data_IF_135968370322
#
_entry.id   IF_135968370322
#
_cell.length_a   1.000
_cell.length_b   1.000
_cell.length_c   1.000
_cell.angle_alpha   90.00
_cell.angle_beta   90.00
_cell.angle_gamma   90.00
#
_symmetry.space_group_name_H-M   'P 1'
#
loop_
_entity.id
_entity.type
_entity.pdbx_description
1 polymer ?
#
# COMPACT_ATOMS: atom_id res chain seq x y z
N UNK A 1 6.58 -22.88 9.39
CA UNK A 1 6.95 -22.32 8.45
C UNK A 1 7.93 -21.30 8.14
N UNK A 2 8.63 -21.69 7.19
CA UNK A 2 9.62 -19.94 6.89
C UNK A 2 8.75 -18.74 6.47
N UNK A 3 8.37 -17.62 6.52
CA UNK A 3 7.99 -17.15 5.92
C UNK A 3 8.50 -16.35 5.04
N UNK A 4 7.95 -16.02 3.37
CA UNK A 4 8.96 -15.20 2.26
C UNK A 4 7.59 -14.80 1.64
N UNK A 5 8.88 -13.63 1.42
CA UNK A 5 8.22 -12.36 1.21
C UNK A 5 8.70 -11.85 -0.66
N UNK A 6 7.73 -11.52 -1.52
CA UNK A 6 8.30 -10.69 -2.73
C UNK A 6 8.18 -9.42 -2.93
N UNK A 7 9.46 -9.06 -3.44
CA UNK A 7 9.71 -7.70 -3.73
C UNK A 7 9.14 -7.87 -5.31
N UNK A 8 8.32 -6.82 -5.49
CA UNK A 8 8.16 -6.26 -7.46
C UNK A 8 8.75 -5.14 -7.20
N UNK A 9 9.44 -4.98 -8.48
CA UNK A 9 10.22 -3.54 -9.05
C UNK A 9 11.25 -3.30 -9.22
N UNK A 10 11.85 -2.83 -9.80
CA UNK A 10 13.37 -2.54 -9.49
C UNK A 10 14.60 -3.64 -10.33
N UNK A 11 14.16 -3.93 -11.49
CA UNK A 11 14.87 -5.09 -12.32
C UNK A 11 16.47 -4.46 -12.64
N UNK A 12 17.21 -5.76 -11.94
CA UNK A 12 18.83 -5.01 -11.95
C UNK A 12 19.99 -5.77 -11.11
N UNK A 13 20.85 -6.12 -10.93
CA UNK A 13 21.86 -5.89 -9.60
C UNK A 13 21.80 -4.41 -9.18
N UNK A 14 21.46 -4.17 -8.32
CA UNK A 14 21.46 -2.95 -8.03
C UNK A 14 20.20 -1.73 -7.91
N UNK A 15 19.27 -2.69 -8.43
CA UNK A 15 18.03 -2.26 -8.57
C UNK A 15 17.09 -1.17 -7.16
N UNK A 16 16.34 -0.64 -7.09
CA UNK A 16 15.45 -0.50 -5.50
C UNK A 16 14.78 -1.34 -5.01
N UNK A 17 14.82 -2.67 -5.26
CA UNK A 17 14.54 -4.33 -4.85
C UNK A 17 15.61 -4.28 -3.59
N UNK A 18 17.05 -3.90 -3.76
CA UNK A 18 18.07 -5.07 -3.41
C UNK A 18 18.51 -4.52 -2.28
N UNK A 19 18.35 -3.25 -1.60
CA UNK A 19 18.53 -2.49 -0.05
C UNK A 19 17.45 -3.10 1.00
N UNK A 20 16.12 -3.67 0.43
CA UNK A 20 15.27 -3.91 1.08
C UNK A 20 15.08 -5.63 1.17
N UNK A 21 15.66 -6.15 0.06
CA UNK A 21 15.82 -7.40 0.11
C UNK A 21 16.77 -8.39 1.01
N UNK A 22 18.09 -7.23 0.92
CA UNK A 22 19.16 -7.51 1.79
C UNK A 22 18.68 -6.91 3.11
N UNK A 23 18.27 -6.20 3.94
CA UNK A 23 17.72 -6.15 4.99
C UNK A 23 17.03 -7.08 5.22
N UNK A 24 15.91 -7.33 5.01
CA UNK A 24 15.28 -8.73 4.98
C UNK A 24 15.88 -9.75 5.43
N UNK A 25 16.67 -10.33 4.08
CA UNK A 25 17.49 -11.68 4.67
C UNK A 25 18.23 -11.48 5.85
N UNK A 26 18.91 -10.12 5.85
CA UNK A 26 19.85 -9.66 7.51
C UNK A 26 18.68 -10.50 8.43
N UNK A 27 17.84 -10.09 8.35
CA UNK A 27 16.76 -10.65 9.19
C UNK A 27 16.08 -11.94 9.55
N UNK A 28 16.87 -13.20 8.56
CA UNK A 28 16.66 -14.17 8.43
C UNK A 28 14.98 -14.61 7.80
N UNK A 29 14.54 -13.32 7.13
CA UNK A 29 13.64 -13.58 5.88
C UNK A 29 13.97 -13.76 4.57
N UNK A 30 13.22 -14.79 3.96
CA UNK A 30 13.58 -15.08 2.88
C UNK A 30 12.62 -14.06 1.91
N UNK A 31 13.48 -13.36 0.91
CA UNK A 31 12.97 -12.18 0.05
C UNK A 31 13.48 -12.82 -1.56
N UNK A 32 12.20 -12.54 -2.15
CA UNK A 32 12.90 -13.21 -3.74
C UNK A 32 11.92 -11.84 -4.56
N UNK A 33 13.22 -11.17 -5.47
CA UNK A 33 12.75 -10.27 -6.23
C UNK A 33 12.02 -10.75 -7.68
N UNK A 34 11.16 -9.76 -7.54
CA UNK A 34 10.39 -10.40 -8.96
C UNK A 34 10.05 -9.06 -9.90
N UNK A 35 10.07 -9.13 -11.26
CA UNK A 35 10.18 -8.33 -12.31
C UNK A 35 9.03 -8.29 -13.02
N UNK A 36 7.90 -9.13 -12.48
CA UNK A 36 6.73 -9.43 -13.70
C UNK A 36 5.63 -9.91 -12.57
N UNK A 37 4.39 -9.74 -12.60
CA UNK A 37 3.37 -10.04 -11.70
C UNK A 37 3.27 -12.13 -12.25
N UNK A 38 3.63 -12.42 -13.08
CA UNK A 38 3.30 -13.58 -12.80
C UNK A 38 4.72 -15.02 -12.59
N UNK A 39 5.61 -14.37 -12.28
CA UNK A 39 6.45 -14.50 -10.95
C UNK A 39 5.88 -15.08 -10.17
N UNK A 40 5.51 -14.16 -9.31
CA UNK A 40 5.25 -13.51 -8.07
C UNK A 40 3.96 -15.45 -7.47
N UNK A 41 4.80 -15.53 -6.81
CA UNK A 41 4.41 -16.67 -5.98
C UNK A 41 3.01 -16.83 -4.97
N UNK A 42 2.08 -17.64 -5.71
CA UNK A 42 0.51 -17.30 -4.70
C UNK A 42 1.14 -17.32 -2.80
N UNK A 43 1.89 -18.23 -2.84
CA UNK A 43 2.19 -18.39 -1.20
C UNK A 43 3.15 -17.43 -0.73
N UNK A 44 3.16 -16.26 -1.23
CA UNK A 44 3.82 -15.04 -0.39
C UNK A 44 3.03 -14.87 0.67
N UNK A 45 3.51 -14.79 1.95
CA UNK A 45 3.44 -13.71 2.60
C UNK A 45 2.74 -12.54 2.54
N UNK A 46 3.41 -11.55 1.68
CA UNK A 46 3.17 -10.56 1.41
C UNK A 46 4.22 -9.53 0.14
N UNK A 47 3.54 -9.23 -0.68
CA UNK A 47 4.09 -9.03 -1.63
C UNK A 47 4.46 -6.99 -1.52
N UNK A 48 5.45 -6.85 -1.37
CA UNK A 48 6.24 -5.45 -1.38
C UNK A 48 6.13 -5.20 -2.89
N UNK A 49 5.39 -4.15 -3.56
CA UNK A 49 5.37 -2.96 -5.01
C UNK A 49 5.99 -2.21 -4.47
N UNK A 50 7.34 -1.97 -5.44
CA UNK A 50 8.11 -0.57 -5.16
C UNK A 50 7.21 0.15 -6.50
N UNK A 51 7.86 1.33 -6.51
CA UNK A 51 7.16 2.38 -7.72
C UNK A 51 5.44 1.94 -7.71
N UNK A 52 4.85 2.04 -6.78
CA UNK A 52 3.26 2.17 -6.82
C UNK A 52 2.34 3.21 -7.19
N UNK A 53 3.13 4.24 -7.37
CA UNK A 53 2.33 5.07 -8.32
C UNK A 53 2.85 4.70 -9.47
N UNK A 54 3.18 4.04 -10.40
CA UNK A 54 3.18 4.00 -11.78
C UNK A 54 2.21 2.17 -11.95
N UNK A 55 2.50 1.34 -11.02
CA UNK A 55 2.47 0.09 -11.58
C UNK A 55 1.43 -0.61 -10.47
N UNK A 56 0.66 0.79 -9.52
CA UNK A 56 -0.04 0.15 -8.58
C UNK A 56 -1.78 -0.03 -8.73
N UNK A 57 -2.09 0.44 -9.55
CA UNK A 57 -3.60 0.08 -9.89
C UNK A 57 -3.37 -1.35 -11.07
N UNK A 58 -2.61 -1.43 -11.93
CA UNK A 58 -2.22 -2.75 -12.42
C UNK A 58 -2.26 -3.49 -11.73
N UNK A 59 -1.55 -3.40 -10.59
CA UNK A 59 -1.10 -5.00 -9.49
C UNK A 59 -2.29 -4.94 -8.29
N UNK A 60 -3.11 -4.03 -8.11
CA UNK A 60 -4.29 -4.30 -7.58
C UNK A 60 -5.43 -5.07 -8.55
N UNK A 61 -5.52 -5.13 -9.52
CA UNK A 61 -6.47 -5.79 -10.46
C UNK A 61 -6.06 -7.11 -10.37
N UNK A 62 -4.35 -7.42 -10.56
CA UNK A 62 -3.74 -8.78 -10.30
C UNK A 62 -3.54 -9.21 -8.48
N UNK A 63 -3.70 -8.35 -7.80
CA UNK A 63 -3.99 -8.95 -6.46
C UNK A 63 -5.65 -9.23 -5.88
N UNK A 64 -5.83 -8.30 -6.13
CA UNK A 64 -7.54 -8.45 -5.80
C UNK A 64 -7.94 -9.94 -6.69
N UNK A 65 -7.82 -10.60 -7.62
CA UNK A 65 -8.04 -11.69 -8.68
C UNK A 65 -7.16 -13.31 -8.45
N UNK A 66 -5.98 -12.87 -7.37
CA UNK A 66 -5.21 -13.92 -7.14
C UNK A 66 -5.24 -14.26 -5.63
N UNK A 67 -5.81 -13.28 -4.94
CA UNK A 67 -5.17 -12.81 -3.10
C UNK A 67 -4.86 -12.89 -2.52
N UNK A 68 -3.86 -11.97 -3.39
CA UNK A 68 -2.36 -11.45 -2.61
C UNK A 68 -2.70 -10.30 -2.04
N UNK A 69 -2.12 -10.66 -0.78
CA UNK A 69 -1.79 -10.01 0.20
C UNK A 69 -0.72 -8.58 0.05
N UNK A 70 -0.38 -7.16 -0.04
CA UNK A 70 0.57 -6.84 -0.86
C UNK A 70 0.79 -4.97 -0.08
N UNK A 71 1.92 -4.59 0.00
CA UNK A 71 1.88 -3.54 0.18
C UNK A 71 2.73 -2.02 -0.49
N UNK A 72 1.99 -1.29 -0.94
CA UNK A 72 2.62 -0.57 -2.25
C UNK A 72 3.38 0.41 -0.80
N UNK A 73 4.61 0.47 -2.34
CA UNK A 73 6.08 1.53 -1.67
C UNK A 73 5.58 2.63 -2.59
N UNK A 74 5.51 3.82 -2.78
CA UNK A 74 5.66 4.90 -3.67
C UNK A 74 6.55 5.70 -3.42
N UNK A 75 7.30 6.32 -3.90
CA UNK A 75 8.44 7.28 -3.59
C UNK A 75 8.50 8.55 -4.98
N UNK A 76 8.41 9.34 -4.33
CA UNK A 76 9.53 10.63 -5.29
C UNK A 76 10.35 11.31 -4.37
N UNK A 77 11.52 11.26 -5.41
CA UNK A 77 12.72 12.09 -5.26
C UNK A 77 12.97 12.08 -3.36
N UNK A 78 12.21 12.41 -2.41
CA UNK A 78 12.50 12.81 -1.09
C UNK A 78 11.23 12.35 -0.21
N UNK A 79 9.80 12.39 -1.01
CA UNK A 79 8.71 11.59 -0.31
C UNK A 79 8.59 10.48 -0.04
N UNK A 80 8.18 8.80 0.53
CA UNK A 80 7.89 8.26 0.31
C UNK A 80 6.51 7.67 0.90
N UNK A 81 5.87 7.07 0.11
CA UNK A 81 4.41 6.65 0.72
C UNK A 81 4.38 5.24 1.05
N UNK A 82 3.99 4.65 1.95
CA UNK A 82 3.87 3.28 2.24
C UNK A 82 2.74 3.06 2.29
N UNK A 83 1.86 1.74 2.31
CA UNK A 83 0.75 1.64 2.26
C UNK A 83 -0.82 1.59 2.04
N UNK A 84 -2.09 1.60 2.36
CA UNK A 84 -2.19 0.36 3.29
C UNK A 84 -2.03 -0.49 2.82
N UNK A 85 -1.66 -1.39 3.83
CA UNK A 85 -1.49 -2.99 3.90
C UNK A 85 -2.96 -3.84 3.08
N UNK A 86 -2.43 -4.12 1.97
CA UNK A 86 -3.95 -4.40 1.17
C UNK A 86 -4.17 -5.81 1.22
N UNK A 87 -4.87 -6.19 1.29
CA UNK A 87 -5.44 -7.91 1.61
C UNK A 87 -6.79 -8.04 1.22
N UNK A 88 -7.12 -8.62 0.21
CA UNK A 88 -8.11 -8.83 -1.26
C UNK A 88 -9.22 -8.96 0.10
N UNK A 89 -10.76 -8.47 0.04
CA UNK A 89 -11.87 -8.30 0.73
C UNK A 89 -11.70 -8.10 2.02
N UNK A 90 -10.41 -7.93 2.60
CA UNK A 90 -10.35 -7.23 4.19
C UNK A 90 -10.38 -5.78 4.77
N UNK A 91 -9.29 -5.24 3.73
CA UNK A 91 -8.86 -4.09 4.13
C UNK A 91 -9.52 -2.79 2.71
N UNK A 92 -9.01 -2.13 2.50
CA UNK A 92 -9.05 -0.74 1.67
C UNK A 92 -8.26 -1.41 0.44
N UNK A 93 -8.69 -1.55 -0.97
CA UNK A 93 -7.54 -1.58 -1.96
C UNK A 93 -7.04 -0.75 -2.04
N UNK A 94 -5.80 -0.44 -3.41
CA UNK A 94 -5.40 0.59 -3.78
C UNK A 94 -6.39 1.21 -4.79
N UNK A 95 -7.34 1.23 -5.12
CA UNK A 95 -8.68 1.89 -5.79
C UNK A 95 -9.31 2.99 -4.30
N UNK A 96 -9.59 2.15 -3.23
CA UNK A 96 -9.83 2.51 -2.27
C UNK A 96 -8.83 4.36 -1.77
N UNK A 97 -7.70 3.89 -1.80
CA UNK A 97 -6.53 5.19 -1.52
C UNK A 97 -6.63 6.02 -2.31
N UNK A 98 -6.88 5.67 -3.70
CA UNK A 98 -6.51 6.55 -4.56
C UNK A 98 -7.85 7.33 -4.99
N UNK A 99 -9.25 7.01 -4.64
CA UNK A 99 -10.38 7.60 -4.31
C UNK A 99 -10.04 8.54 -3.14
N UNK A 100 -9.67 8.25 -1.80
CA UNK A 100 -9.20 9.06 -0.70
C UNK A 100 -8.76 10.53 -0.79
N UNK A 101 -7.51 9.81 -1.76
CA UNK A 101 -6.45 10.61 -2.44
C UNK A 101 -7.56 12.24 -3.11
N UNK A 102 -8.08 11.71 -3.94
CA UNK A 102 -8.57 12.33 -4.78
C UNK A 102 -9.80 13.60 -4.10
N UNK A 103 -10.59 12.77 -3.15
CA UNK A 103 -11.54 13.45 -2.40
C UNK A 103 -10.94 14.22 -1.65
N UNK A 104 -9.65 13.93 -1.07
CA UNK A 104 -9.29 15.38 -0.36
C UNK A 104 -7.91 16.08 -0.76
N UNK A 105 -8.31 16.11 -2.65
CA UNK A 105 -7.44 16.98 -3.26
C UNK A 105 -5.89 16.67 -2.88
N UNK A 106 -5.71 15.78 -2.61
CA UNK A 106 -3.97 14.91 -2.43
C UNK A 106 -3.45 14.88 -3.96
N UNK A 107 -2.55 15.82 -4.34
CA UNK A 107 -2.14 15.11 -5.64
C UNK A 107 -1.52 13.34 -5.41
N UNK A 108 -1.39 13.06 -6.69
CA UNK A 108 -0.58 11.86 -6.85
C UNK A 108 0.94 11.99 -6.51
N UNK A 109 1.39 11.13 -6.13
CA UNK A 109 2.83 11.26 -5.90
C UNK A 109 3.06 11.33 -6.99
N UNK A 110 4.06 12.06 -7.60
CA UNK A 110 4.71 12.10 -9.34
C UNK A 110 5.94 11.52 -9.27
N UNK A 111 5.75 10.71 -10.14
CA UNK A 111 7.20 9.47 -9.91
C UNK A 111 8.30 10.79 -11.02
N UNK A 112 9.20 10.84 -10.01
CA UNK A 112 10.60 11.91 -10.28
C UNK A 112 11.73 10.94 -10.93
N UNK A 113 12.07 11.08 -11.99
CA UNK A 113 13.29 10.57 -12.61
C UNK A 113 14.25 10.48 -11.76
N UNK A 114 14.88 10.99 -11.34
CA UNK A 114 15.94 11.26 -9.73
C UNK A 114 15.75 10.66 -8.28
N UNK A 115 15.89 9.51 -7.73
CA UNK A 115 15.89 9.23 -6.84
C UNK A 115 16.89 10.19 -5.72
N UNK A 116 16.70 10.91 -4.66
CA UNK A 116 18.18 11.09 -3.53
C UNK A 116 18.26 9.97 -2.55
N UNK A 117 18.84 9.29 -2.85
CA UNK A 117 19.50 7.74 -2.21
C UNK A 117 19.42 7.90 -0.81
N UNK A 118 19.94 8.87 -0.23
CA UNK A 118 19.66 8.94 1.73
C UNK A 118 18.31 8.99 1.82
N UNK A 119 16.93 9.55 1.28
CA UNK A 119 15.61 9.76 1.57
C UNK A 119 15.68 8.18 0.93
N UNK A 120 15.96 7.83 0.03
CA UNK A 120 15.37 5.99 -0.23
C UNK A 120 15.54 5.17 0.69
N UNK A 121 16.66 5.54 1.50
CA UNK A 121 17.47 4.59 2.57
C UNK A 121 16.55 4.55 3.69
N UNK A 122 15.83 5.86 4.19
CA UNK A 122 15.08 5.78 4.82
C UNK A 122 13.62 5.60 4.74
N UNK A 123 12.62 5.41 3.55
CA UNK A 123 11.61 4.93 3.00
C UNK A 123 11.67 3.31 2.82
N UNK A 124 13.01 2.92 2.60
CA UNK A 124 13.10 1.26 2.32
C UNK A 124 13.33 0.74 3.76
N UNK A 125 13.46 1.25 4.88
CA UNK A 125 13.68 0.80 5.95
C UNK A 125 12.39 0.94 6.77
N UNK A 126 11.70 1.51 6.41
CA UNK A 126 10.67 1.99 7.07
C UNK A 126 9.36 0.63 6.34
N UNK A 127 9.75 0.86 4.52
CA UNK A 127 9.13 -0.55 4.32
C UNK A 127 9.60 -2.20 4.62
N UNK A 128 10.82 -1.95 5.00
CA UNK A 128 11.46 -3.14 6.13
C UNK A 128 10.95 -3.61 7.13
N UNK A 129 10.42 -2.49 8.30
CA UNK A 129 9.69 -2.23 9.20
C UNK A 129 8.46 -3.22 9.35
N UNK A 130 7.42 -2.24 8.59
CA UNK A 130 6.24 -2.48 8.55
C UNK A 130 6.20 -4.33 7.83
N UNK A 131 6.68 -4.72 6.76
CA UNK A 131 7.25 -6.07 6.44
C UNK A 131 7.11 -7.17 7.86
N UNK A 132 8.38 -6.34 8.65
CA UNK A 132 8.79 -7.20 9.80
C UNK A 132 7.86 -7.63 10.83
N UNK A 133 6.96 -6.38 11.30
CA UNK A 133 5.77 -6.14 11.96
C UNK A 133 4.76 -7.16 11.13
N UNK A 134 4.17 -7.39 9.77
CA UNK A 134 3.50 -8.21 9.13
C UNK A 134 3.60 -9.56 9.36
N UNK A 135 4.81 -9.85 9.82
CA UNK A 135 5.13 -11.51 9.12
C UNK A 135 5.13 -11.65 10.50
N UNK A 136 5.67 -10.78 11.93
CA UNK A 136 5.59 -11.28 13.39
C UNK A 136 4.19 -11.12 13.92
N UNK A 137 3.02 -10.78 13.25
CA UNK A 137 1.74 -10.82 13.76
C UNK A 137 1.51 -11.56 14.95
N UNK A 138 2.09 -12.66 14.67
CA UNK A 138 1.31 -14.04 15.68
C UNK A 138 2.23 -14.48 16.29
N UNK A 139 3.38 -14.15 16.59
CA UNK A 139 4.34 -13.63 17.39
C UNK A 139 4.54 -12.59 18.59
N UNK A 140 4.39 -11.32 18.16
CA UNK A 140 4.40 -9.83 18.13
C UNK A 140 3.17 -9.02 18.46
N UNK A 141 3.08 -8.58 19.51
CA UNK A 141 1.92 -7.33 19.72
C UNK A 141 1.98 -6.39 18.89
N UNK A 142 2.66 -5.68 17.87
CA UNK A 142 2.88 -4.54 17.52
C UNK A 142 2.52 -4.74 15.76
N UNK A 143 1.66 -4.47 15.36
CA UNK A 143 0.76 -4.26 14.73
C UNK A 143 2.12 -3.26 13.75
N UNK A 144 1.94 -3.88 12.09
CA UNK A 144 2.20 -2.65 11.26
C UNK A 144 1.56 -1.32 11.26
N UNK A 145 1.96 0.15 11.37
CA UNK A 145 0.77 1.13 11.04
C UNK A 145 0.20 1.59 9.82
N UNK A 146 0.90 0.97 8.74
CA UNK A 146 0.34 0.54 7.40
C UNK A 146 -0.99 -0.26 7.22
N UNK A 147 -1.13 -1.21 8.23
CA UNK A 147 -2.42 -1.61 8.38
C UNK A 147 -3.21 -0.84 8.29
N UNK A 148 -4.09 -0.23 7.12
CA UNK A 148 -5.17 0.60 7.57
C UNK A 148 -5.03 2.13 7.30
N UNK A 149 -3.95 2.04 7.04
CA UNK A 149 -3.05 3.85 7.02
C UNK A 149 -2.27 3.51 5.88
N UNK A 150 -1.65 4.82 5.19
CA UNK A 150 -1.06 5.43 4.42
C UNK A 150 -0.06 6.08 5.70
N UNK A 151 0.80 5.57 5.24
CA UNK A 151 2.02 6.27 6.08
C UNK A 151 2.76 7.42 4.90
N UNK A 152 2.76 8.39 5.24
CA UNK A 152 3.55 9.27 4.28
C UNK A 152 4.91 10.27 4.80
N UNK A 153 6.09 9.81 4.71
CA UNK A 153 7.48 10.27 5.22
C UNK A 153 8.27 10.90 4.16
N UNK A 154 8.00 12.51 4.34
CA UNK A 154 9.34 13.84 3.72
C UNK A 154 10.86 12.93 4.14
N UNK A 155 11.44 12.38 4.12
CA UNK A 155 12.54 12.19 4.47
C UNK A 155 13.91 13.52 4.46
N UNK A 156 13.75 14.14 3.84
CA UNK A 156 14.32 15.67 3.37
C UNK A 156 14.53 16.65 4.61
N UNK A 157 12.48 16.64 5.07
CA UNK A 157 11.99 17.26 6.35
C UNK A 157 11.84 16.74 7.83
N UNK A 158 12.68 15.28 7.63
CA UNK A 158 12.12 14.23 8.92
C UNK A 158 11.01 14.73 9.53
N UNK A 159 9.77 14.86 8.11
CA UNK A 159 8.33 14.83 8.84
C UNK A 159 7.46 13.55 8.20
N UNK A 160 6.70 12.89 8.89
CA UNK A 160 5.49 11.51 8.32
C UNK A 160 4.12 12.12 9.32
N UNK A 161 3.29 11.72 8.40
CA UNK A 161 2.00 11.72 8.24
C UNK A 161 1.41 10.22 8.51
N UNK A 162 0.67 10.13 9.05
CA UNK A 162 -0.29 8.55 9.04
C UNK A 162 -2.03 9.40 8.70
N UNK A 163 -2.14 8.68 7.93
CA UNK A 163 -3.82 8.53 7.16
C UNK A 163 -4.16 7.74 6.93
N UNK A 164 -5.28 7.68 7.62
CA UNK A 164 -6.21 6.31 7.57
C UNK A 164 -7.09 6.00 6.27
N UNK A 165 -6.80 4.95 5.56
CA UNK A 165 -7.68 4.51 4.52
C UNK A 165 -8.59 3.37 4.71
N UNK A 166 -9.99 3.63 4.65
CA UNK A 166 -11.70 3.10 4.97
C UNK A 166 -11.78 2.66 3.94
N UNK A 167 -12.07 1.09 3.60
CA UNK A 167 -12.41 0.47 2.95
C UNK A 167 -13.67 0.92 2.60
N UNK A 168 -14.20 1.40 1.12
CA UNK A 168 -14.98 2.01 0.08
C UNK A 168 -16.10 0.77 0.36
N UNK A 169 -17.64 0.74 0.81
CA UNK A 169 -18.73 -0.10 0.28
C UNK A 169 -18.82 0.22 -1.61
N UNK A 170 -18.50 1.33 -1.83
CA UNK A 170 -18.68 1.64 -3.58
C UNK A 170 -17.84 1.65 -4.43
N UNK A 171 -16.40 0.87 -3.63
CA UNK A 171 -15.00 0.85 -4.38
C UNK A 171 -15.68 0.16 -5.62
N UNK A 172 -15.11 0.95 -6.65
CA UNK A 172 -15.28 0.06 -7.88
C UNK A 172 -14.85 -1.52 -8.23
N UNK A 173 -13.40 -1.33 -7.19
CA UNK A 173 -12.62 -2.97 -7.90
C UNK A 173 -13.33 -3.61 -6.19
N UNK A 174 -13.46 -3.55 -5.81
CA UNK A 174 -13.20 -4.31 -4.61
C UNK A 174 -14.55 -3.89 -3.44
N UNK A 175 -15.37 -3.11 -3.55
CA UNK A 175 -16.34 -2.72 -3.01
C UNK A 175 -17.82 -3.99 -3.22
N UNK A 176 -18.65 -4.39 -2.43
CA UNK A 176 -19.56 -5.30 -2.28
C UNK A 176 -20.94 -4.29 -3.18
N UNK A 177 -20.98 -2.96 -2.79
CA UNK A 177 -21.94 -2.24 -4.13
C UNK A 177 -21.86 -1.78 -5.14
N UNK A 178 -22.17 -1.34 -6.18
CA UNK A 178 -21.95 -1.09 -7.04
C UNK A 178 -22.85 0.82 -7.63
N UNK A 179 -23.60 0.55 -6.61
CA UNK A 179 -24.39 2.09 -6.04
C UNK A 179 -24.71 2.67 -4.84
N UNK A 180 -24.08 3.63 -4.60
CA UNK A 180 -24.46 4.26 -3.72
C UNK A 180 -25.71 4.42 -2.85
N UNK A 181 -26.15 3.25 -2.43
CA UNK A 181 -27.55 3.19 -2.39
C UNK A 181 -27.82 4.30 -1.12
N UNK A 182 -28.30 5.32 -0.89
CA UNK A 182 -28.63 6.33 -0.03
C UNK A 182 -29.05 5.63 2.07
N UNK A 183 -28.21 4.75 2.49
CA UNK A 183 -28.02 4.67 3.44
C UNK A 183 -28.24 6.45 4.11
N UNK A 184 -29.30 6.20 4.37
CA UNK A 184 -29.73 7.87 5.73
C UNK A 184 -28.71 8.96 5.16
N UNK A 185 -29.40 9.64 4.11
CA UNK A 185 -28.47 11.06 3.60
C UNK A 185 -29.41 12.26 4.84
N UNK A 186 -29.17 12.43 6.45
CA UNK A 186 -30.23 13.02 7.16
C UNK A 186 -30.43 14.45 6.76
N UNK A 187 -29.75 14.78 5.59
CA UNK A 187 -29.99 16.64 4.60
C UNK A 187 -31.35 16.10 3.50
N UNK A 188 -30.92 15.07 3.14
CA UNK A 188 -32.70 14.53 2.09
C UNK A 188 -33.90 14.47 2.97
N UNK A 189 -33.82 14.35 4.31
CA UNK A 189 -35.60 14.24 5.18
C UNK A 189 -35.49 15.46 5.31
N UNK A 190 -34.77 16.88 5.17
CA UNK A 190 -35.46 18.09 5.46
C UNK A 190 -36.46 18.92 4.69
N UNK A 191 -36.11 18.10 2.73
CA UNK A 191 -37.38 18.31 2.13
C UNK A 191 -38.77 17.78 2.56
N UNK A 192 -38.82 16.69 3.46
CA UNK A 192 -39.73 16.35 3.83
C UNK A 192 -40.69 16.69 5.10
N UNK A 193 -40.60 17.71 5.75
CA UNK A 193 -40.64 18.64 6.64
C UNK A 193 -41.69 20.01 5.69
N UNK A 194 -41.65 19.80 4.90
CA UNK A 194 -42.29 20.86 3.99
C UNK A 194 -43.08 20.68 3.34
N UNK A 195 -43.33 19.50 2.78
CA UNK A 195 -44.58 18.99 2.38
C UNK A 195 -45.77 19.23 3.10
N UNK A 196 -46.64 20.35 2.80
CA UNK A 196 -48.31 20.39 3.74
C UNK A 196 -49.27 19.00 3.46
#
# INVERSE_FOLDING_TARGET
>A
MSAFVTILGGGGEGGEAEPIAAALRGLGVEARAASAFAEIDPGSDLVLVLQAELQGAAFNAYALEHGLTWLPVAFSHTVGRLGPIIIPGETACYDCLELRGRANGLPPLAAKPSRFDPSWSMVASLAVMETVKWLSRSTNSFAPLSLGHQVEFDAFHLQGEVNPVYRLPTCPSCGLRHQARLAAQPWTEAGLVQLP
#
